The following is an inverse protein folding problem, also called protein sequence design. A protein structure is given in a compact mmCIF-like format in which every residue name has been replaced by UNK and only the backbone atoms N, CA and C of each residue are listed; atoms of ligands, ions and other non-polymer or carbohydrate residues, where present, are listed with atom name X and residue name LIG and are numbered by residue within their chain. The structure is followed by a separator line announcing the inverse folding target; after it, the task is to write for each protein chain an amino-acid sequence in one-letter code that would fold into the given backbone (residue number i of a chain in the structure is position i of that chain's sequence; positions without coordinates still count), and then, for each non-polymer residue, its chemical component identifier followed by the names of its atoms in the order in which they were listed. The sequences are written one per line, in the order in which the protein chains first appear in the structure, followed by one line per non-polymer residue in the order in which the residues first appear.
data_IF_420769428457
#
_entry.id   IF_420769428457
#
_cell.length_a   1.000
_cell.length_b   1.000
_cell.length_c   1.000
_cell.angle_alpha   90.00
_cell.angle_beta   90.00
_cell.angle_gamma   90.00
#
_symmetry.space_group_name_H-M   'P 1'
#
loop_
_entity.id
_entity.type
_entity.pdbx_description
1 polymer ?
#
# COMPACT_ATOMS: atom_id res chain seq x y z
N UNK A 1 -12.19 -14.07 10.58
CA UNK A 1 -11.82 -14.14 9.03
C UNK A 1 -11.89 -12.66 8.70
N UNK A 2 -11.10 -11.93 8.93
CA UNK A 2 -11.00 -10.49 8.44
C UNK A 2 -11.28 -10.27 6.89
N UNK A 3 -11.47 -9.48 6.45
CA UNK A 3 -11.56 -8.68 4.83
C UNK A 3 -10.91 -6.92 4.82
N UNK A 4 -10.42 -6.69 4.25
CA UNK A 4 -10.03 -5.74 3.94
C UNK A 4 -10.19 -5.16 2.30
N UNK A 5 -10.47 -4.17 1.71
CA UNK A 5 -10.93 -3.80 0.26
C UNK A 5 -10.79 -2.35 -0.04
N UNK A 6 -10.01 -2.31 -0.56
CA UNK A 6 -9.91 -0.96 -1.33
C UNK A 6 -9.69 -0.50 -2.74
N UNK A 7 -10.65 0.40 -3.52
CA UNK A 7 -10.20 0.71 -4.68
C UNK A 7 -9.04 1.22 -5.37
N UNK A 8 -9.24 0.98 -6.81
CA UNK A 8 -7.56 1.50 -7.63
C UNK A 8 -7.41 3.21 -7.17
N UNK A 9 -6.69 3.64 -7.41
CA UNK A 9 -6.39 5.19 -7.45
C UNK A 9 -5.66 5.93 -8.81
N UNK A 10 -5.97 6.74 -9.50
CA UNK A 10 -5.59 7.93 -10.04
C UNK A 10 -4.60 9.37 -9.77
N UNK A 11 -3.51 8.96 -10.52
CA UNK A 11 -2.29 9.73 -9.63
C UNK A 11 -2.15 10.94 -11.02
N UNK A 12 -2.40 12.30 -11.02
CA UNK A 12 -2.73 13.15 -11.71
C UNK A 12 -0.72 13.87 -12.22
N UNK A 13 -0.11 13.71 -11.42
CA UNK A 13 1.70 13.44 -11.92
C UNK A 13 1.48 14.65 -10.20
N UNK A 14 3.23 14.50 -10.80
CA UNK A 14 3.50 15.40 -9.60
C UNK A 14 3.60 16.91 -9.25
N UNK A 15 3.48 17.80 -8.70
CA UNK A 15 3.60 18.85 -8.69
C UNK A 15 4.65 19.72 -8.78
N UNK A 16 5.96 19.01 -8.40
CA UNK A 16 7.10 19.42 -8.03
C UNK A 16 8.13 18.59 -8.34
N UNK A 17 8.86 18.78 -9.14
CA UNK A 17 10.33 17.56 -9.43
C UNK A 17 11.44 18.40 -9.19
N UNK A 18 11.60 19.62 -8.68
CA UNK A 18 12.81 20.41 -8.51
C UNK A 18 13.02 20.91 -7.15
N UNK A 19 14.51 20.33 -6.91
CA UNK A 19 15.22 20.31 -5.19
C UNK A 19 15.23 21.89 -4.92
N UNK A 20 15.00 23.20 -5.86
CA UNK A 20 15.08 24.24 -5.69
C UNK A 20 13.89 24.91 -4.64
N UNK A 21 12.93 23.49 -4.36
CA UNK A 21 11.85 24.45 -3.35
C UNK A 21 11.89 23.81 -2.17
N UNK A 22 11.22 24.54 -1.07
CA UNK A 22 10.88 23.65 0.04
C UNK A 22 10.70 22.18 0.06
N UNK A 23 9.98 21.50 -1.01
CA UNK A 23 8.90 20.70 -1.29
C UNK A 23 9.08 19.95 -2.29
N UNK A 24 9.26 18.67 -2.15
CA UNK A 24 9.89 17.94 -3.51
C UNK A 24 8.09 17.17 -3.36
N UNK A 25 8.21 16.37 -4.66
CA UNK A 25 6.91 15.80 -5.20
C UNK A 25 5.75 16.82 -4.68
N UNK A 26 5.11 16.32 -4.04
CA UNK A 26 3.48 16.93 -4.17
C UNK A 26 2.24 16.05 -5.77
N UNK A 27 1.20 16.07 -5.01
CA UNK A 27 0.24 15.61 -6.08
C UNK A 27 -1.43 15.71 -5.63
N UNK A 28 -1.86 15.39 -6.92
CA UNK A 28 -3.29 14.78 -7.30
C UNK A 28 -3.81 13.92 -7.31
N UNK A 29 -4.44 13.64 -6.75
CA UNK A 29 -4.99 12.12 -7.00
C UNK A 29 -6.89 11.81 -6.64
N UNK A 30 -6.90 10.56 -7.09
CA UNK A 30 -9.01 10.34 -6.45
C UNK A 30 -8.35 8.70 -6.51
N UNK A 31 -9.37 8.56 -5.17
CA UNK A 31 -9.63 6.98 -5.08
C UNK A 31 -10.65 7.16 -5.87
N UNK A 32 -10.62 5.59 -6.37
CA UNK A 32 -11.86 4.78 -7.46
C UNK A 32 -12.83 3.97 -6.95
N UNK A 33 -14.00 3.92 -7.58
CA UNK A 33 -15.07 2.59 -5.84
C UNK A 33 -14.29 1.30 -7.01
N UNK A 34 -13.98 1.66 -8.23
CA UNK A 34 -13.72 -0.05 -8.98
C UNK A 34 -12.61 0.43 -10.03
N UNK A 35 -11.45 -0.47 -10.38
CA UNK A 35 -11.35 -1.91 -9.83
C UNK A 35 -10.95 -1.48 -8.49
N UNK A 36 -11.42 -3.16 -7.85
CA UNK A 36 -10.77 -3.28 -6.24
C UNK A 36 -9.73 -3.95 -6.15
N UNK A 37 -8.68 -4.23 -4.70
CA UNK A 37 -7.73 -4.98 -4.46
C UNK A 37 -9.00 -5.29 -3.17
N UNK A 38 -8.89 -6.88 -2.97
CA UNK A 38 -9.58 -7.84 -1.42
C UNK A 38 -8.84 -8.73 -0.90
N UNK A 39 -8.57 -8.18 -0.20
CA UNK A 39 -7.84 -9.39 0.78
C UNK A 39 -8.02 -9.54 2.06
N UNK A 40 -8.30 -11.35 2.34
CA UNK A 40 -8.70 -11.69 3.62
C UNK A 40 -7.61 -12.12 4.66
N UNK A 41 -7.87 -12.49 5.31
CA UNK A 41 -6.52 -12.87 6.66
C UNK A 41 -7.38 -13.53 7.97
N UNK A 42 -6.68 -14.80 8.51
CA UNK A 42 -6.93 -14.99 9.38
C UNK A 42 -5.68 -15.32 10.49
N UNK A 43 -5.67 -15.36 11.81
CA UNK A 43 -4.62 -15.79 12.67
C UNK A 43 -4.18 -17.42 11.83
N UNK A 44 -2.83 -17.43 11.90
CA UNK A 44 -2.23 -18.56 11.74
C UNK A 44 -0.61 -18.91 12.57
N UNK A 45 -0.23 -19.98 12.72
CA UNK A 45 1.28 -20.39 13.36
C UNK A 45 2.30 -19.87 12.26
N UNK A 46 2.07 -18.96 11.08
CA UNK A 46 3.37 -18.45 10.10
C UNK A 46 2.82 -18.43 9.31
N UNK A 47 3.04 -17.47 8.32
CA UNK A 47 2.72 -16.88 6.91
C UNK A 47 2.47 -17.90 6.00
N UNK A 48 1.20 -17.58 5.22
CA UNK A 48 0.93 -18.45 4.11
C UNK A 48 0.05 -17.51 2.96
N UNK A 49 0.32 -17.51 1.53
CA UNK A 49 -0.41 -16.48 0.99
C UNK A 49 -1.11 -17.42 -0.01
N UNK A 50 -2.68 -17.40 -0.40
CA UNK A 50 -2.87 -17.68 -1.73
C UNK A 50 -3.02 -16.45 -2.84
N UNK A 51 -3.09 -16.59 -3.95
CA UNK A 51 -3.04 -15.75 -4.92
C UNK A 51 -4.50 -15.69 -5.37
N UNK A 52 -4.65 -14.30 -6.42
CA UNK A 52 -6.22 -14.13 -6.90
C UNK A 52 -6.20 -15.23 -7.82
N UNK A 53 -7.86 -15.91 -8.13
CA UNK A 53 -8.42 -17.29 -8.29
C UNK A 53 -8.96 -16.57 -10.02
N UNK A 54 -8.94 -15.31 -10.23
CA UNK A 54 -9.90 -14.73 -11.49
C UNK A 54 -8.31 -14.28 -12.14
N UNK A 55 -7.24 -14.21 -11.99
CA UNK A 55 -5.80 -13.67 -12.59
C UNK A 55 -5.93 -13.73 -14.16
N UNK A 56 -5.81 -12.97 -14.55
CA UNK A 56 -5.73 -12.77 -16.25
C UNK A 56 -4.13 -13.94 -17.02
N UNK A 57 -3.34 -14.30 -16.05
CA UNK A 57 -2.45 -15.44 -16.48
C UNK A 57 -2.19 -16.03 -15.49
N UNK A 58 -1.34 -17.11 -15.38
CA UNK A 58 -0.60 -17.88 -14.29
C UNK A 58 0.49 -16.91 -13.68
N UNK A 59 1.42 -16.36 -14.42
CA UNK A 59 2.45 -15.61 -14.02
C UNK A 59 1.72 -14.37 -13.55
N UNK A 60 0.72 -13.66 -13.48
CA UNK A 60 0.61 -12.35 -12.55
C UNK A 60 -0.21 -12.79 -11.21
N UNK A 61 -0.98 -13.66 -11.38
CA UNK A 61 -1.34 -14.62 -10.22
C UNK A 61 -0.16 -14.73 -9.09
N UNK A 62 0.74 -15.50 -9.64
CA UNK A 62 2.11 -15.49 -8.76
C UNK A 62 2.36 -14.35 -8.25
N UNK A 63 3.13 -13.52 -9.28
CA UNK A 63 3.48 -12.39 -9.00
C UNK A 63 2.69 -11.58 -8.11
N UNK A 64 1.78 -11.21 -7.68
CA UNK A 64 0.45 -10.37 -7.04
C UNK A 64 0.67 -11.24 -5.53
N UNK A 65 0.80 -13.12 -5.65
CA UNK A 65 0.90 -13.72 -4.60
C UNK A 65 2.56 -13.54 -3.70
N UNK A 66 3.13 -13.44 -4.49
CA UNK A 66 4.79 -13.10 -4.03
C UNK A 66 4.62 -11.81 -3.32
N UNK A 67 3.83 -10.50 -4.63
CA UNK A 67 4.15 -9.46 -3.66
C UNK A 67 3.47 -9.37 -2.39
N UNK A 68 2.24 -9.93 -2.34
CA UNK A 68 1.51 -10.46 -1.09
C UNK A 68 2.18 -11.15 -0.22
N UNK A 69 2.77 -12.04 0.04
CA UNK A 69 3.56 -12.82 0.67
C UNK A 69 4.61 -11.66 1.59
N UNK A 70 5.70 -11.31 0.42
CA UNK A 70 6.20 -10.11 1.01
C UNK A 70 5.75 -9.07 2.00
N UNK A 71 4.43 -8.44 1.64
CA UNK A 71 3.95 -7.60 2.60
C UNK A 71 3.09 -8.23 4.10
N UNK A 72 2.31 -9.41 3.73
CA UNK A 72 1.96 -10.71 5.03
C UNK A 72 3.46 -10.74 6.05
N UNK A 73 4.59 -10.71 5.10
CA UNK A 73 5.62 -11.09 6.47
C UNK A 73 5.78 -9.53 7.16
N UNK A 74 5.91 -8.59 6.39
CA UNK A 74 6.27 -7.24 6.76
C UNK A 74 5.03 -7.02 8.23
N UNK A 75 4.29 -7.39 7.28
CA UNK A 75 2.68 -6.97 8.24
C UNK A 75 2.44 -7.57 9.96
N UNK A 76 2.91 -8.90 9.72
CA UNK A 76 3.37 -9.98 10.87
C UNK A 76 4.22 -9.38 12.12
N UNK A 77 5.68 -8.96 11.32
CA UNK A 77 6.94 -8.48 12.09
C UNK A 77 6.23 -7.23 12.40
N UNK A 78 5.94 -6.15 11.55
CA UNK A 78 5.04 -4.73 12.42
C UNK A 78 3.95 -4.83 12.89
N UNK A 79 3.22 -5.89 13.26
CA UNK A 79 2.32 -6.00 14.45
C UNK A 79 2.96 -7.19 15.23
N UNK A 80 3.43 -7.54 15.55
CA UNK A 80 4.07 -8.88 16.44
C UNK A 80 3.55 -9.77 17.01
N UNK A 81 3.17 -10.84 15.80
CA UNK A 81 2.28 -11.41 15.54
C UNK A 81 2.84 -13.01 15.40
N UNK A 82 2.24 -14.01 15.43
CA UNK A 82 3.06 -15.23 14.74
C UNK A 82 3.26 -15.55 13.36
N UNK A 83 1.87 -14.93 12.50
CA UNK A 83 1.53 -15.51 11.26
C UNK A 83 0.24 -15.02 11.01
N UNK A 84 -0.54 -15.54 9.86
CA UNK A 84 -1.48 -15.29 9.18
C UNK A 84 -1.19 -15.74 7.70
N UNK A 85 -2.63 -16.25 7.61
CA UNK A 85 -3.50 -16.92 6.44
C UNK A 85 -3.87 -15.75 5.85
N UNK A 86 -3.23 -15.26 4.79
CA UNK A 86 -4.08 -14.78 3.59
C UNK A 86 -3.93 -14.62 2.46
N UNK A 87 -5.04 -14.29 1.67
CA UNK A 87 -5.82 -14.88 0.47
C UNK A 87 -5.78 -13.37 -0.48
N UNK A 88 -5.36 -13.39 -1.25
CA UNK A 88 -5.62 -12.24 -2.59
C UNK A 88 -7.03 -12.75 -2.68
N UNK A 89 -8.01 -12.02 -2.84
CA UNK A 89 -9.28 -12.34 -3.84
C UNK A 89 -9.21 -12.01 -5.09
N UNK A 90 -9.18 -10.46 -5.21
CA UNK A 90 -9.13 -9.59 -6.12
C UNK A 90 -8.05 -8.74 -6.00
N UNK A 91 -7.33 -8.60 -7.26
CA UNK A 91 -5.98 -7.68 -7.47
C UNK A 91 -6.25 -6.42 -8.75
N UNK A 92 -5.43 -5.82 -8.18
CA UNK A 92 -5.51 -4.60 -9.53
C UNK A 92 -4.73 -5.01 -10.48
N UNK A 93 -4.48 -4.91 -11.90
CA UNK A 93 -4.06 -4.61 -13.47
C UNK A 93 -2.59 -4.07 -12.46
N UNK A 94 -1.58 -5.46 -12.61
CA UNK A 94 0.28 -4.47 -12.02
C UNK A 94 0.75 -3.63 -13.23
N UNK A 95 1.39 -2.65 -13.10
CA UNK A 95 1.77 -1.37 -14.25
C UNK A 95 0.83 -0.76 -14.80
N UNK A 96 -0.72 -0.42 -14.42
CA UNK A 96 -1.54 0.16 -14.73
C UNK A 96 -2.29 1.44 -14.81
N UNK A 97 -0.88 2.10 -13.94
CA UNK A 97 -1.62 3.64 -13.32
C UNK A 97 -2.05 3.76 -11.71
N UNK A 98 -2.80 2.48 -11.29
CA UNK A 98 -4.28 1.81 -10.35
C UNK A 98 -3.45 2.50 -9.43
N UNK A 99 -2.02 1.97 -9.18
CA UNK A 99 -1.53 1.90 -7.89
C UNK A 99 -1.79 0.58 -7.11
N UNK A 100 -1.59 -0.44 -8.17
CA UNK A 100 -1.71 -1.75 -7.29
C UNK A 100 -0.67 -2.39 -5.99
N UNK A 101 0.41 -1.74 -6.49
CA UNK A 101 1.52 -1.97 -5.41
C UNK A 101 0.66 -1.88 -3.97
N UNK A 102 0.51 -0.15 -3.54
CA UNK A 102 0.23 0.56 -2.66
C UNK A 102 -1.12 -0.30 -1.83
N UNK A 103 -2.12 -0.13 -2.68
CA UNK A 103 -3.04 -0.44 -2.52
C UNK A 103 -3.30 -2.21 -1.94
N UNK A 104 -2.19 -2.96 -2.39
CA UNK A 104 -2.35 -4.56 -2.37
C UNK A 104 -1.35 -4.79 -0.69
N UNK A 105 -0.21 -3.73 -0.29
CA UNK A 105 0.29 -3.74 0.51
C UNK A 105 -0.41 -2.99 1.84
N UNK A 106 -1.30 -2.18 1.69
CA UNK A 106 -2.22 -1.56 2.43
C UNK A 106 -3.53 -2.25 3.21
N UNK A 107 -4.28 -3.09 1.84
CA UNK A 107 -4.39 -4.13 2.23
C UNK A 107 -4.58 -5.55 3.02
N UNK A 108 -3.68 -5.82 2.85
CA UNK A 108 -2.79 -6.80 3.20
C UNK A 108 -2.37 -6.69 4.68
N UNK A 109 -2.03 -5.04 4.79
CA UNK A 109 -1.53 -4.97 6.65
C UNK A 109 -2.95 -5.07 7.02
N UNK A 110 -3.59 -4.43 6.73
CA UNK A 110 -5.34 -4.16 7.32
C UNK A 110 -6.12 -5.64 7.51
N UNK A 111 -6.05 -6.20 6.95
CA UNK A 111 -6.64 -7.49 6.78
C UNK A 111 -5.84 -7.94 7.80
N UNK A 112 -4.94 -7.98 7.83
CA UNK A 112 -3.51 -8.80 8.94
C UNK A 112 -3.95 -8.15 10.52
N UNK A 113 -3.67 -7.14 10.24
CA UNK A 113 -4.24 -6.36 11.64
C UNK A 113 -5.82 -6.72 12.69
N UNK A 114 -6.25 -6.23 11.62
CA UNK A 114 -7.95 -6.97 12.10
C UNK A 114 -8.51 -8.13 12.26
N UNK A 115 -7.18 -9.37 11.78
CA UNK A 115 -7.66 -10.53 11.76
C UNK A 115 -6.88 -11.28 13.41
N UNK A 116 -6.29 -10.24 13.69
CA UNK A 116 -5.80 -10.15 15.42
C UNK A 116 -6.09 -9.45 16.18
N UNK A 117 -7.46 -8.53 15.38
CA UNK A 117 -7.72 -7.65 16.51
C UNK A 117 -6.62 -6.36 17.02
N UNK A 118 -5.83 -6.08 15.56
CA UNK A 118 -4.92 -4.96 16.08
C UNK A 118 -5.58 -3.77 15.29
N UNK A 119 -4.71 -2.59 15.69
CA UNK A 119 -4.92 -1.39 14.98
C UNK A 119 -4.03 -1.32 13.71
N UNK A 120 -4.93 -1.34 12.60
CA UNK A 120 -3.49 -1.61 11.09
C UNK A 120 -3.30 -0.66 11.19
N UNK A 121 -3.28 1.08 11.53
CA UNK A 121 -2.33 2.12 11.55
C UNK A 121 -1.65 2.66 10.24
N UNK A 122 -2.18 2.39 9.00
CA UNK A 122 -1.87 1.84 7.48
C UNK A 122 -0.89 3.15 7.23
N UNK A 123 -1.11 4.45 7.45
CA UNK A 123 -0.18 5.64 7.15
C UNK A 123 1.02 5.62 8.18
N UNK A 124 1.30 5.22 9.52
CA UNK A 124 2.48 4.86 10.08
C UNK A 124 2.91 3.80 9.84
N UNK A 125 2.44 3.00 9.00
CA UNK A 125 3.47 1.52 8.57
C UNK A 125 3.59 1.07 7.57
N UNK A 126 2.70 2.37 6.48
CA UNK A 126 3.03 2.14 5.08
C UNK A 126 4.22 2.10 4.51
N UNK A 127 5.32 3.07 5.44
CA UNK A 127 7.01 3.59 5.20
C UNK A 127 7.89 2.34 5.19
N UNK A 128 7.40 1.54 6.20
CA UNK A 128 7.99 -0.15 6.35
C UNK A 128 7.54 -1.33 5.02
N UNK A 129 6.54 -0.97 4.52
CA UNK A 129 6.32 -1.59 3.49
C UNK A 129 6.23 -1.15 1.82
N UNK A 130 7.38 -0.12 2.05
CA UNK A 130 8.18 0.60 1.05
C UNK A 130 6.72 1.52 0.11
N UNK A 131 6.03 2.41 0.93
CA UNK A 131 5.20 3.25 0.51
C UNK A 131 4.83 4.37 1.06
N UNK A 132 4.49 5.38 0.20
CA UNK A 132 4.27 6.88 0.72
C UNK A 132 5.53 7.43 0.23
N UNK A 133 6.69 7.03 0.07
CA UNK A 133 7.89 7.58 0.05
C UNK A 133 8.21 8.73 -0.94
N UNK A 134 7.37 8.75 -1.89
CA UNK A 134 7.06 9.96 -2.92
C UNK A 134 5.60 10.60 -2.92
N UNK A 135 4.47 9.72 -2.48
CA UNK A 135 3.38 10.52 -2.59
C UNK A 135 2.26 9.73 -1.37
N UNK A 136 1.63 10.55 -0.99
CA UNK A 136 0.73 10.29 0.13
C UNK A 136 -0.70 9.71 0.07
N UNK A 137 -0.57 9.86 -1.81
CA UNK A 137 -2.00 9.67 -2.42
C UNK A 137 -2.65 8.39 -2.51
N UNK A 138 -1.63 7.32 -2.47
CA UNK A 138 -2.24 5.61 -2.46
C UNK A 138 -2.60 5.47 -1.19
N UNK A 139 -2.15 6.00 -0.07
CA UNK A 139 -2.17 5.69 1.39
C UNK A 139 -3.54 6.57 1.53
N UNK A 140 -3.20 7.73 1.15
CA UNK A 140 -4.87 8.38 1.74
C UNK A 140 -5.90 7.97 1.05
N UNK A 141 -6.28 7.29 -0.42
CA UNK A 141 -7.11 7.12 -0.79
C UNK A 141 -7.85 5.59 -0.40
N UNK A 142 -6.22 4.55 0.01
CA UNK A 142 -6.93 3.34 1.25
C UNK A 142 -7.76 3.86 2.57
N UNK A 143 -7.20 4.64 2.76
CA UNK A 143 -7.85 5.02 4.18
C UNK A 143 -9.27 5.79 4.34
N UNK A 144 -9.46 6.99 3.23
CA UNK A 144 -10.57 7.37 3.35
C UNK A 144 -11.35 7.68 1.77
N UNK A 145 -11.07 7.13 0.72
CA UNK A 145 -10.84 7.43 -0.83
C UNK A 145 -11.21 9.10 -1.20
N UNK A 146 -12.18 9.51 -2.20
CA UNK A 146 -12.20 10.67 -2.69
C UNK A 146 -11.07 11.53 -3.38
N UNK A 147 -11.03 12.58 -3.76
CA UNK A 147 -10.44 13.95 -4.26
C UNK A 147 -8.90 14.24 -3.15
N UNK A 148 -7.81 13.70 -3.51
CA UNK A 148 -6.51 14.11 -2.43
C UNK A 148 -5.23 14.64 -2.89
N UNK A 149 -5.05 16.02 -2.06
CA UNK A 149 -4.23 16.97 -2.30
C UNK A 149 -3.33 16.44 -1.68
N UNK A 150 -1.91 16.30 -2.29
CA UNK A 150 -0.85 15.19 -1.57
C UNK A 150 0.55 16.55 -1.40
N UNK A 151 0.31 16.92 -0.08
CA UNK A 151 1.79 18.27 0.13
C UNK A 151 3.29 17.51 0.04
N UNK A 152 3.56 16.52 -0.68
CA UNK A 152 5.14 15.46 -0.92
C UNK A 152 6.23 15.79 0.23
N UNK A 153 7.04 16.15 0.37
CA UNK A 153 8.37 16.21 1.50
C UNK A 153 8.99 17.03 1.57
N UNK A 154 9.57 17.27 2.78
CA UNK A 154 10.57 18.52 2.31
C UNK A 154 12.02 17.87 1.81
N UNK A 155 12.05 18.83 0.71
CA UNK A 155 13.16 18.03 0.01
C UNK A 155 14.79 18.23 0.63
N UNK A 156 15.02 19.10 2.13
CA UNK A 156 16.45 18.12 2.39
C UNK A 156 16.06 16.99 2.90
N UNK A 157 15.42 16.09 2.71
CA UNK A 157 15.38 14.72 3.01
C UNK A 157 15.64 13.74 2.14
N UNK A 158 16.35 14.61 0.67
CA UNK A 158 17.00 13.90 -0.53
C UNK A 158 17.93 14.30 -0.77
N UNK A 159 18.85 13.41 -0.81
CA UNK A 159 20.29 13.72 -1.55
C UNK A 159 20.40 12.79 -3.32
N UNK A 160 21.24 12.24 -2.94
CA UNK A 160 21.53 11.49 -4.12
C UNK A 160 21.19 10.52 -4.08
N UNK A 161 21.16 9.93 -2.51
CA UNK A 161 20.63 8.40 -2.58
C UNK A 161 19.25 8.12 -2.10
N UNK A 162 18.25 7.36 -2.48
CA UNK A 162 17.08 6.73 -1.70
C UNK A 162 17.79 6.01 -0.76
N UNK A 163 16.41 6.90 0.49
CA UNK A 163 16.52 6.64 1.57
C UNK A 163 16.09 5.01 1.68
N UNK A 164 16.40 4.73 2.95
CA UNK A 164 15.82 3.42 3.25
C UNK A 164 14.32 3.28 3.95
N UNK A 165 13.88 1.71 3.54
CA UNK A 165 12.13 2.13 3.64
C UNK A 165 12.31 2.01 5.11
N UNK A 166 10.95 3.06 5.27
CA UNK A 166 10.92 3.18 6.71
C UNK A 166 11.25 4.56 7.15
N UNK A 167 12.20 4.99 6.77
CA UNK A 167 12.81 6.33 7.31
C UNK A 167 12.15 7.63 6.77
N UNK A 168 11.06 7.09 6.10
CA UNK A 168 9.69 8.14 6.15
C UNK A 168 8.63 8.49 6.81
N UNK A 169 8.29 9.53 7.00
CA UNK A 169 6.58 9.50 6.61
C UNK A 169 5.83 9.76 5.53
N UNK A 170 4.79 8.80 5.60
CA UNK A 170 4.10 9.33 4.22
C UNK A 170 3.02 10.99 4.08
N UNK A 171 3.08 11.34 3.07
CA UNK A 171 3.40 13.09 3.28
C UNK A 171 2.03 13.44 3.84
N UNK A 172 1.80 14.35 4.74
CA UNK A 172 0.77 15.15 4.53
C UNK A 172 -0.51 15.10 3.58
N UNK A 173 -1.68 15.11 3.55
CA UNK A 173 -2.62 15.04 2.62
C UNK A 173 -3.93 15.96 2.94
N UNK A 174 -4.68 16.66 2.36
CA UNK A 174 -5.69 17.45 2.09
C UNK A 174 -6.80 16.41 0.81
#
# INVERSE_FOLDING_TARGET
MARASAGARLHFGFCNLSLSHERLYGALGVGLAAPRVVVDAEPAAEVTVTGPTGSTSASEGDAVRDDAREYAAAAVDLLGVDGARVAVRESLPRHAGLGSGTQLAAATLAAVATAHDLPARVRERAPALGRGGRSGIGVATFEAGGFVLDAGHPTARFTTDRPADGEWTVPPVA
#
